data_IF_782197938163
#
_entry.id   IF_782197938163
#
_cell.length_a   1.000
_cell.length_b   1.000
_cell.length_c   1.000
_cell.angle_alpha   90.00
_cell.angle_beta   90.00
_cell.angle_gamma   90.00
#
_symmetry.space_group_name_H-M   'P 1'
#
loop_
_entity.id
_entity.type
_entity.pdbx_description
1 polymer ?
#
# COMPACT_ATOMS: atom_id res chain seq x y z
N UNK A 1 0.75 16.58 -26.65
CA UNK A 1 1.63 16.61 -25.80
C UNK A 1 1.12 15.58 -24.70
N UNK A 2 1.55 13.87 -24.69
CA UNK A 2 0.48 13.61 -23.53
C UNK A 2 1.65 13.35 -22.24
N UNK A 3 1.38 14.07 -20.98
CA UNK A 3 2.40 14.33 -20.07
C UNK A 3 1.99 12.86 -19.78
N UNK A 4 3.62 12.10 -20.19
CA UNK A 4 3.86 10.71 -19.10
C UNK A 4 3.82 11.15 -17.86
N UNK A 5 2.53 10.22 -17.05
CA UNK A 5 3.04 10.28 -15.66
C UNK A 5 4.49 9.73 -15.30
N UNK A 6 5.13 10.45 -14.20
CA UNK A 6 6.55 10.39 -14.17
C UNK A 6 6.66 8.90 -14.29
N UNK A 7 7.33 8.03 -14.12
CA UNK A 7 8.00 6.75 -14.03
C UNK A 7 7.90 6.73 -12.30
N UNK A 8 7.21 5.51 -12.12
CA UNK A 8 6.96 5.33 -10.53
C UNK A 8 8.45 5.33 -10.06
N UNK A 9 9.87 5.18 -10.39
CA UNK A 9 11.10 4.86 -10.24
C UNK A 9 11.81 5.98 -10.17
N UNK A 10 11.65 7.25 -10.20
CA UNK A 10 12.16 8.04 -9.84
C UNK A 10 11.94 8.94 -8.45
N UNK A 11 10.83 8.88 -7.65
CA UNK A 11 10.80 9.69 -6.84
C UNK A 11 11.08 8.78 -5.18
N UNK A 12 11.58 9.23 -4.26
CA UNK A 12 12.49 8.40 -3.22
C UNK A 12 10.76 8.34 -2.37
N UNK A 13 10.74 6.98 -2.12
CA UNK A 13 9.63 6.42 -1.31
C UNK A 13 10.07 6.82 0.36
N UNK A 14 9.30 7.81 1.13
CA UNK A 14 9.73 7.86 2.45
C UNK A 14 8.26 7.31 3.02
N UNK A 15 8.32 6.12 3.81
CA UNK A 15 6.94 5.62 4.61
C UNK A 15 7.54 5.71 6.41
N UNK A 16 6.84 6.56 6.68
CA UNK A 16 7.13 6.30 8.36
C UNK A 16 6.40 6.17 9.07
N UNK A 17 6.68 5.02 10.45
CA UNK A 17 5.19 4.54 11.28
C UNK A 17 5.32 5.08 12.70
N UNK A 18 4.93 5.58 13.34
CA UNK A 18 5.30 5.95 14.53
C UNK A 18 4.23 5.38 15.53
N UNK A 19 4.61 5.03 16.55
CA UNK A 19 3.67 4.22 17.82
C UNK A 19 3.60 5.49 19.15
N UNK A 20 2.50 6.36 19.95
CA UNK A 20 2.47 6.57 21.01
C UNK A 20 1.90 5.95 21.81
N UNK A 21 1.30 5.18 21.78
CA UNK A 21 0.64 3.71 22.61
C UNK A 21 0.53 2.72 22.02
N UNK A 22 0.22 1.23 22.73
CA UNK A 22 -0.27 0.15 22.10
C UNK A 22 -1.06 -0.35 20.72
N UNK A 23 -2.20 0.72 20.91
CA UNK A 23 -3.24 0.87 20.01
C UNK A 23 -3.38 1.74 18.98
N UNK A 24 -2.32 2.58 19.14
CA UNK A 24 -2.57 3.50 17.87
C UNK A 24 -1.67 3.84 17.02
N UNK A 25 -1.33 3.59 15.31
CA UNK A 25 -0.42 4.13 14.76
C UNK A 25 -0.48 5.35 14.31
N UNK A 26 0.58 6.08 13.87
CA UNK A 26 0.33 7.05 13.07
C UNK A 26 1.28 6.24 11.86
N UNK A 27 0.42 6.64 10.19
CA UNK A 27 1.75 6.44 9.11
C UNK A 27 1.88 7.75 8.37
N UNK A 28 2.98 8.03 7.99
CA UNK A 28 3.09 8.91 7.14
C UNK A 28 3.55 8.40 5.77
N UNK A 29 3.98 8.72 4.44
CA UNK A 29 3.92 8.52 3.40
C UNK A 29 3.61 9.98 2.06
N UNK A 30 4.85 9.83 0.94
CA UNK A 30 4.88 10.57 -0.14
C UNK A 30 4.44 9.68 -1.05
N UNK A 31 4.15 8.02 -1.21
CA UNK A 31 4.10 7.38 -2.18
C UNK A 31 2.63 7.04 -2.35
N UNK A 32 2.68 7.07 -3.87
CA UNK A 32 1.25 6.83 -4.10
C UNK A 32 0.51 5.38 -3.97
N UNK A 33 1.27 4.33 -4.07
CA UNK A 33 0.95 2.90 -3.55
C UNK A 33 0.87 2.69 -2.38
N UNK A 34 1.19 3.44 -1.64
CA UNK A 34 0.90 3.32 -0.09
C UNK A 34 -0.15 3.90 0.16
N UNK A 35 -0.13 5.27 -0.18
CA UNK A 35 -1.28 5.77 -0.09
C UNK A 35 -2.54 5.26 -0.54
N UNK A 36 -2.76 4.71 -1.45
CA UNK A 36 -4.15 4.12 -2.15
C UNK A 36 -4.21 2.78 -1.20
N UNK A 37 -3.56 2.42 -0.93
CA UNK A 37 -3.47 1.01 -0.23
C UNK A 37 -3.95 0.93 1.08
N UNK A 38 -3.49 2.29 1.84
CA UNK A 38 -4.62 2.83 3.12
C UNK A 38 -5.86 3.08 2.57
N UNK A 39 -6.30 4.11 1.68
CA UNK A 39 -7.20 4.58 1.37
C UNK A 39 -7.99 3.34 0.73
N UNK A 40 -7.50 2.41 -0.10
CA UNK A 40 -8.68 0.82 0.18
C UNK A 40 -9.01 0.52 1.02
N UNK A 41 -8.25 0.51 2.28
CA UNK A 41 -8.82 -0.03 3.68
C UNK A 41 -9.83 1.04 4.41
N UNK A 42 -10.38 1.78 3.09
CA UNK A 42 -11.32 2.72 4.14
C UNK A 42 -10.41 3.94 5.07
N UNK A 43 -9.68 3.88 5.81
CA UNK A 43 -8.61 4.85 6.35
C UNK A 43 -8.70 5.75 5.50
N UNK A 44 -8.80 7.33 6.47
CA UNK A 44 -8.91 8.58 5.77
C UNK A 44 -8.02 9.06 6.29
N UNK A 45 -7.28 10.47 5.32
CA UNK A 45 -5.81 10.75 5.80
C UNK A 45 -6.47 11.84 6.75
N UNK A 46 -5.70 12.12 8.02
CA UNK A 46 -5.64 12.79 8.92
C UNK A 46 -4.99 14.46 8.69
N UNK A 47 -4.18 14.08 7.63
CA UNK A 47 -3.54 15.67 7.03
C UNK A 47 -2.76 15.30 6.04
N UNK A 48 -2.89 16.21 5.09
CA UNK A 48 -2.53 15.83 3.30
C UNK A 48 -1.68 17.41 2.98
N UNK A 49 -0.75 17.01 2.45
CA UNK A 49 0.04 18.37 1.73
C UNK A 49 0.14 17.67 0.23
N UNK A 50 0.63 18.62 -0.61
CA UNK A 50 1.61 18.48 -1.51
C UNK A 50 2.20 17.18 -1.58
N UNK A 51 2.81 17.05 -0.48
CA UNK A 51 4.26 16.01 -0.62
C UNK A 51 4.04 14.64 0.25
N UNK A 52 2.89 14.54 0.35
CA UNK A 52 2.07 12.98 1.07
C UNK A 52 1.21 13.27 2.27
N UNK A 53 0.67 12.35 3.02
CA UNK A 53 -0.33 12.26 3.62
C UNK A 53 0.14 11.55 4.96
N UNK A 54 -0.48 11.81 5.95
CA UNK A 54 -0.66 10.91 7.10
C UNK A 54 -1.79 10.63 7.37
N UNK A 55 -1.69 9.36 8.26
CA UNK A 55 -2.76 8.80 9.02
C UNK A 55 -2.84 8.30 10.30
N UNK A 56 -3.93 7.75 10.77
CA UNK A 56 -4.11 7.35 12.07
C UNK A 56 -4.91 6.14 12.18
N UNK A 57 -3.98 4.98 12.13
CA UNK A 57 -4.73 3.51 12.24
C UNK A 57 -4.79 3.35 14.48
N UNK A 58 -6.02 2.78 13.76
CA UNK A 58 -6.73 1.97 15.82
C UNK A 58 -6.16 0.48 14.99
N UNK A 59 -5.49 -0.01 16.05
CA UNK A 59 -4.75 -1.43 16.37
C UNK A 59 -5.91 -2.73 16.48
N UNK A 60 -7.11 -1.94 16.81
CA UNK A 60 -7.95 -3.00 17.54
C UNK A 60 -9.03 -3.20 15.75
N UNK A 61 -8.93 -2.24 15.09
CA UNK A 61 -9.68 -2.68 13.74
C UNK A 61 -8.34 -3.16 12.51
N UNK A 62 -7.39 -2.43 13.07
CA UNK A 62 -6.54 -3.06 11.68
C UNK A 62 -5.28 -3.69 11.94
N UNK A 63 -4.86 -4.52 11.62
CA UNK A 63 -3.38 -5.08 11.85
C UNK A 63 -2.84 -5.22 10.52
N UNK A 64 -1.28 -4.08 11.68
CA UNK A 64 -0.32 -3.89 11.07
C UNK A 64 0.94 -5.28 11.01
N UNK A 65 1.06 -5.83 9.71
CA UNK A 65 1.83 -6.55 9.64
C UNK A 65 3.35 -6.98 8.21
N UNK A 66 4.13 -6.94 8.82
CA UNK A 66 4.89 -7.56 8.39
C UNK A 66 5.85 -8.71 8.01
N UNK A 67 4.94 -9.55 6.70
CA UNK A 67 5.44 -11.01 6.37
C UNK A 67 5.78 -11.16 5.68
N UNK A 68 7.08 -12.29 5.44
CA UNK A 68 7.89 -12.50 4.67
C UNK A 68 6.69 -12.53 2.91
N UNK A 69 7.58 -12.14 2.32
CA UNK A 69 6.47 -12.50 1.03
C UNK A 69 6.93 -13.93 0.01
N UNK A 70 5.66 -14.69 0.28
CA UNK A 70 6.23 -15.96 -0.33
C UNK A 70 6.56 -15.63 -1.81
N UNK A 71 7.76 -16.93 -2.24
CA UNK A 71 8.34 -17.03 -3.45
C UNK A 71 8.04 -18.09 -4.10
N UNK A 72 6.96 -17.72 -5.00
CA UNK A 72 6.42 -18.05 -5.65
C UNK A 72 7.59 -18.43 -7.20
N UNK A 73 7.94 -19.66 -7.60
CA UNK A 73 8.75 -20.13 -8.52
C UNK A 73 7.78 -19.68 -10.00
N UNK A 74 8.12 -19.65 -10.93
CA UNK A 74 7.55 -19.06 -12.37
C UNK A 74 6.98 -20.08 -12.63
N UNK A 75 6.79 -21.44 -12.62
CA UNK A 75 5.51 -22.19 -12.48
C UNK A 75 4.54 -21.90 -11.88
N UNK A 76 4.79 -21.42 -10.49
CA UNK A 76 3.60 -21.12 -9.55
C UNK A 76 3.33 -19.73 -9.98
N UNK A 77 3.68 -18.75 -10.43
CA UNK A 77 3.16 -17.73 -11.05
C UNK A 77 2.37 -17.61 -12.56
N UNK A 78 2.47 -18.53 -13.00
CA UNK A 78 1.76 -19.34 -14.20
C UNK A 78 0.19 -19.39 -14.15
N UNK A 79 0.73 -20.75 -13.10
CA UNK A 79 -1.01 -21.71 -12.65
C UNK A 79 -1.34 -20.20 -12.04
N UNK A 80 -0.72 -19.37 -10.80
CA UNK A 80 -1.59 -18.08 -10.23
C UNK A 80 -2.45 -17.05 -11.50
N UNK A 81 -1.73 -16.65 -12.75
CA UNK A 81 -2.31 -16.09 -13.40
C UNK A 81 -3.30 -16.76 -14.65
N UNK A 82 -3.75 -18.12 -14.63
CA UNK A 82 -4.05 -18.67 -15.35
C UNK A 82 -5.50 -19.11 -14.42
N UNK A 83 -5.29 -19.45 -12.95
CA UNK A 83 -6.54 -19.17 -12.13
C UNK A 83 -7.21 -18.19 -11.94
N UNK A 84 -6.62 -17.00 -12.10
CA UNK A 84 -6.75 -15.03 -11.93
C UNK A 84 -7.73 -15.06 -13.15
N UNK A 85 -6.89 -15.52 -14.37
CA UNK A 85 -7.76 -15.25 -15.76
C UNK A 85 -9.59 -16.33 -15.84
N UNK A 86 -9.04 -17.03 -15.67
CA UNK A 86 -10.14 -17.63 -15.30
C UNK A 86 -11.90 -17.36 -14.36
N UNK A 87 -11.09 -16.79 -13.00
CA UNK A 87 -11.94 -16.27 -12.38
C UNK A 87 -12.70 -15.02 -12.98
N UNK A 88 -11.91 -14.36 -13.85
CA UNK A 88 -12.36 -13.23 -14.33
C UNK A 88 -13.13 -13.52 -15.97
N UNK A 89 -13.52 -14.82 -16.67
CA UNK A 89 -14.36 -15.14 -17.68
C UNK A 89 -15.62 -15.85 -17.03
N UNK A 90 -15.98 -16.12 -15.54
CA UNK A 90 -16.64 -16.66 -15.03
C UNK A 90 -17.60 -16.03 -14.13
#
# INVERSE_FOLDING_TARGET
>A
MSERAPALDEQETNFTIEATDRNTLYVWSNDSVWLARLEKLGIKPTRESEYGKSYKLDLNEFTFTLRPKRKLTDEQRAAAREQLASLRKG
#
